data_IF_788011391273
#
_entry.id   IF_788011391273
#
_cell.length_a   1.000
_cell.length_b   1.000
_cell.length_c   1.000
_cell.angle_alpha   90.00
_cell.angle_beta   90.00
_cell.angle_gamma   90.00
#
_symmetry.space_group_name_H-M   'P 1'
#
loop_
_entity.id
_entity.type
_entity.pdbx_description
1 polymer ?
#
# COMPACT_ATOMS: atom_id res chain seq x y z
N UNK A 1 -19.09 -20.13 -4.07
CA UNK A 1 -17.93 -19.78 -4.27
C UNK A 1 -18.01 -18.80 -4.96
N UNK A 2 -16.65 -17.69 -4.47
CA UNK A 2 -16.45 -16.22 -4.81
C UNK A 2 -15.85 -16.42 -5.76
N UNK A 3 -16.54 -15.41 -6.66
CA UNK A 3 -15.57 -15.79 -8.04
C UNK A 3 -14.14 -13.93 -7.48
N UNK A 4 -12.95 -15.15 -8.32
CA UNK A 4 -11.62 -14.66 -7.83
C UNK A 4 -11.77 -13.07 -8.37
N UNK A 5 -12.15 -12.96 -9.32
CA UNK A 5 -11.94 -11.67 -10.34
C UNK A 5 -12.86 -10.73 -9.84
N UNK A 6 -13.92 -10.83 -9.10
CA UNK A 6 -14.62 -9.85 -8.01
C UNK A 6 -14.29 -9.35 -7.26
N UNK A 7 -13.42 -10.41 -6.47
CA UNK A 7 -12.73 -9.97 -5.37
C UNK A 7 -11.51 -9.24 -5.84
N UNK A 8 -10.67 -9.37 -6.73
CA UNK A 8 -9.59 -8.72 -7.32
C UNK A 8 -9.96 -7.35 -7.47
N UNK A 9 -11.26 -7.26 -7.88
CA UNK A 9 -11.69 -5.66 -8.83
C UNK A 9 -12.11 -4.83 -7.11
N UNK A 10 -12.39 -5.65 -6.15
CA UNK A 10 -12.47 -4.80 -4.49
C UNK A 10 -11.37 -4.36 -3.89
N UNK A 11 -10.47 -5.19 -4.13
CA UNK A 11 -9.50 -5.48 -3.16
C UNK A 11 -7.85 -4.88 -4.03
N UNK A 12 -7.40 -3.89 -4.08
CA UNK A 12 -6.05 -3.94 -5.02
C UNK A 12 -4.81 -3.77 -4.24
N UNK A 13 -3.81 -4.00 -5.21
CA UNK A 13 -2.38 -4.12 -4.11
C UNK A 13 -1.45 -3.63 -4.32
N UNK A 14 -0.50 -2.90 -3.58
CA UNK A 14 0.59 -2.48 -3.59
C UNK A 14 1.75 -2.94 -2.75
N UNK A 15 2.58 -3.41 -4.43
CA UNK A 15 3.58 -4.31 -3.65
C UNK A 15 4.95 -3.63 -3.06
N UNK A 16 5.83 -4.23 -2.61
CA UNK A 16 7.26 -3.85 -1.67
C UNK A 16 8.25 -3.26 -2.86
N UNK A 17 8.11 -3.68 -4.07
CA UNK A 17 9.35 -3.23 -5.25
C UNK A 17 8.24 -2.67 -5.99
N UNK A 18 8.17 -1.50 -6.76
CA UNK A 18 7.85 -0.70 -7.71
C UNK A 18 7.19 -1.57 -8.71
N UNK A 19 6.17 -1.58 -9.48
CA UNK A 19 6.13 -2.06 -10.30
C UNK A 19 5.14 -2.12 -11.78
N UNK A 20 5.86 -0.74 -11.83
CA UNK A 20 5.07 0.06 -13.12
C UNK A 20 4.95 -1.20 -14.40
N UNK A 21 4.26 -1.29 -15.44
CA UNK A 21 4.30 -2.13 -16.66
C UNK A 21 5.02 -1.29 -17.65
N UNK A 22 5.46 -1.84 -18.05
CA UNK A 22 6.77 -1.21 -19.32
C UNK A 22 5.28 -0.61 -20.39
N UNK A 23 4.67 0.55 -19.86
CA UNK A 23 3.88 0.92 -21.09
C UNK A 23 4.23 3.20 -20.39
N UNK A 24 3.33 3.48 -20.99
CA UNK A 24 2.92 4.89 -20.23
C UNK A 24 2.83 5.24 -19.10
N UNK A 25 2.64 6.43 -18.58
CA UNK A 25 2.01 6.80 -17.23
C UNK A 25 0.82 6.27 -17.27
N UNK A 26 0.40 7.08 -17.99
CA UNK A 26 -1.43 7.01 -18.80
C UNK A 26 -1.71 5.86 -18.71
N UNK A 27 -0.92 4.83 -19.81
CA UNK A 27 -1.73 3.43 -20.00
C UNK A 27 -1.94 2.43 -18.66
N UNK A 28 -0.49 3.03 -17.47
CA UNK A 28 -0.39 2.14 -16.67
C UNK A 28 -1.99 2.35 -15.67
N UNK A 29 -2.12 3.94 -15.27
CA UNK A 29 -3.30 3.89 -14.52
C UNK A 29 -4.63 3.74 -15.64
N UNK A 30 -4.92 3.76 -16.64
CA UNK A 30 -5.74 3.65 -17.50
C UNK A 30 -5.82 1.71 -17.56
N UNK A 31 -4.98 1.32 -17.24
CA UNK A 31 -5.40 -0.09 -17.61
C UNK A 31 -6.51 -1.15 -16.80
N UNK A 32 -6.79 -0.69 -15.52
CA UNK A 32 -7.33 -1.10 -14.93
C UNK A 32 -8.90 -0.99 -15.58
N UNK A 33 -9.01 0.78 -15.33
CA UNK A 33 -10.62 0.35 -15.90
C UNK A 33 -11.00 0.54 -17.81
N UNK A 34 -10.03 0.39 -18.23
CA UNK A 34 -9.79 -0.83 -19.58
C UNK A 34 -10.87 -1.79 -19.47
N UNK A 35 -9.52 -2.82 -18.57
CA UNK A 35 -10.15 -4.31 -18.72
C UNK A 35 -11.75 -4.06 -18.10
N UNK A 36 -12.10 -2.56 -17.15
CA UNK A 36 -13.55 -3.08 -16.29
C UNK A 36 -14.16 -2.71 -17.59
N UNK A 37 -14.36 -2.49 -19.08
CA UNK A 37 -14.67 -2.22 -20.49
C UNK A 37 -15.20 -0.40 -20.24
N UNK A 38 -14.24 0.48 -19.67
CA UNK A 38 -14.49 1.66 -19.86
C UNK A 38 -13.66 2.04 -21.45
N UNK A 39 -14.37 2.49 -22.22
CA UNK A 39 -13.93 3.08 -23.75
C UNK A 39 -13.75 4.17 -23.89
N UNK A 40 -14.83 5.05 -23.27
CA UNK A 40 -14.74 6.63 -23.90
C UNK A 40 -13.22 7.04 -23.39
N UNK A 41 -12.47 8.16 -24.17
CA UNK A 41 -11.31 8.47 -24.01
C UNK A 41 -11.76 9.57 -22.71
N UNK A 42 -13.16 10.37 -22.63
CA UNK A 42 -13.22 11.40 -21.73
C UNK A 42 -13.14 11.22 -20.37
N UNK A 43 -13.58 10.15 -20.18
CA UNK A 43 -13.84 8.76 -19.01
C UNK A 43 -12.58 8.86 -18.30
N UNK A 44 -11.75 8.00 -19.35
CA UNK A 44 -10.31 7.44 -18.75
C UNK A 44 -9.61 8.90 -18.78
N UNK A 45 -9.62 9.82 -19.67
CA UNK A 45 -8.65 10.70 -19.52
C UNK A 45 -9.34 11.30 -17.99
N UNK A 46 -10.29 11.67 -17.37
CA UNK A 46 -10.64 11.90 -15.82
C UNK A 46 -10.38 10.80 -14.80
N UNK A 47 -10.82 9.81 -15.37
CA UNK A 47 -9.62 8.51 -14.16
C UNK A 47 -8.25 8.67 -14.15
N UNK A 48 -7.79 9.14 -14.71
CA UNK A 48 -5.88 8.99 -14.98
C UNK A 48 -5.73 10.24 -14.63
N UNK A 49 -6.44 11.33 -14.79
CA UNK A 49 -6.01 12.59 -13.71
C UNK A 49 -6.56 12.87 -11.83
N UNK A 50 -8.01 11.92 -12.30
CA UNK A 50 -7.98 11.96 -10.62
C UNK A 50 -7.53 11.19 -9.70
N UNK A 51 -6.83 9.66 -10.32
CA UNK A 51 -6.23 9.06 -10.00
C UNK A 51 -4.48 9.17 -9.57
N UNK A 52 -4.09 10.05 -10.34
CA UNK A 52 -2.90 10.45 -10.40
C UNK A 52 -2.88 11.85 -9.28
N UNK A 53 -3.35 12.70 -8.93
CA UNK A 53 -4.17 13.34 -7.89
C UNK A 53 -4.34 12.94 -6.43
N UNK A 54 -4.93 11.83 -6.84
CA UNK A 54 -5.27 10.73 -5.72
C UNK A 54 -4.06 9.98 -5.08
N UNK A 55 -3.15 10.09 -5.86
CA UNK A 55 -1.60 9.55 -5.59
C UNK A 55 -0.90 10.58 -5.76
N UNK A 56 -1.00 11.79 -5.45
CA UNK A 56 -0.15 13.20 -5.42
C UNK A 56 1.02 12.73 -6.12
N UNK A 57 0.70 12.40 -6.99
CA UNK A 57 1.73 12.75 -9.10
C UNK A 57 1.29 13.59 -9.83
N UNK A 58 -0.06 13.96 -9.86
CA UNK A 58 -0.48 14.39 -11.30
C UNK A 58 0.29 15.33 -11.83
N UNK A 59 0.88 16.64 -10.41
CA UNK A 59 1.50 18.05 -11.71
C UNK A 59 2.92 17.56 -11.16
N UNK A 60 3.55 16.54 -11.22
CA UNK A 60 5.13 16.22 -11.87
C UNK A 60 4.79 15.17 -12.70
N UNK A 61 3.84 15.16 -13.71
CA UNK A 61 3.41 14.00 -14.65
C UNK A 61 2.80 14.51 -15.62
N UNK A 62 1.73 15.44 -15.23
CA UNK A 62 0.55 15.84 -16.09
C UNK A 62 1.23 16.33 -17.35
N UNK A 63 2.35 16.80 -17.92
CA UNK A 63 2.54 17.40 -18.64
C UNK A 63 3.58 15.91 -19.63
N UNK A 64 3.66 14.95 -18.99
CA UNK A 64 4.59 13.63 -20.10
C UNK A 64 3.68 12.42 -19.72
N UNK A 65 2.81 12.45 -19.83
CA UNK A 65 1.54 11.44 -19.94
C UNK A 65 1.81 10.23 -20.62
N UNK A 66 2.27 10.48 -21.66
CA UNK A 66 2.92 9.56 -22.84
C UNK A 66 4.22 9.51 -22.62
N UNK A 67 4.79 9.33 -21.49
CA UNK A 67 6.31 8.73 -21.20
C UNK A 67 6.45 8.02 -20.77
N UNK A 68 7.24 6.96 -20.50
CA UNK A 68 7.56 5.65 -19.93
C UNK A 68 7.01 5.67 -18.30
N UNK A 69 6.37 4.76 -17.95
CA UNK A 69 6.29 4.40 -16.18
C UNK A 69 7.59 3.89 -15.87
N UNK A 70 8.39 3.36 -16.11
CA UNK A 70 9.90 3.06 -16.00
C UNK A 70 10.64 4.18 -16.04
N UNK A 71 10.75 5.56 -16.23
CA UNK A 71 11.50 6.19 -16.06
C UNK A 71 11.15 7.19 -15.03
N UNK A 72 10.61 6.62 -14.05
CA UNK A 72 10.28 7.52 -13.12
C UNK A 72 11.08 7.25 -12.15
N UNK A 73 11.09 8.08 -10.89
CA UNK A 73 12.46 7.86 -10.02
C UNK A 73 11.71 6.64 -9.32
N UNK A 74 12.14 5.67 -8.52
CA UNK A 74 11.41 5.21 -7.20
C UNK A 74 10.28 4.96 -6.20
N UNK A 75 10.03 6.38 -5.56
CA UNK A 75 9.09 7.23 -5.12
C UNK A 75 7.84 7.13 -5.88
N UNK A 76 8.64 7.90 -7.43
CA UNK A 76 7.39 8.51 -8.23
C UNK A 76 6.85 6.95 -8.81
N UNK A 77 7.39 5.88 -9.04
CA UNK A 77 6.67 4.55 -9.78
C UNK A 77 5.87 4.16 -8.57
N UNK A 78 6.29 4.13 -7.45
CA UNK A 78 5.41 3.63 -6.33
C UNK A 78 4.29 4.44 -5.96
N UNK A 79 4.19 5.95 -6.15
CA UNK A 79 2.95 6.33 -6.34
C UNK A 79 2.41 6.18 -7.83
N UNK A 80 2.80 5.95 -8.57
CA UNK A 80 2.30 5.48 -9.58
C UNK A 80 1.31 4.25 -9.61
N UNK A 81 2.09 3.01 -9.06
CA UNK A 81 1.63 1.91 -8.76
C UNK A 81 0.26 2.07 -7.97
N UNK A 82 0.18 3.16 -6.77
CA UNK A 82 -1.07 3.69 -6.44
C UNK A 82 -2.30 4.07 -7.13
N UNK A 83 -1.91 5.20 -7.75
CA UNK A 83 -2.45 5.18 -8.68
C UNK A 83 -3.30 4.40 -9.46
N UNK A 84 -2.18 3.57 -10.03
CA UNK A 84 -2.79 2.13 -10.80
C UNK A 84 -3.84 1.28 -10.11
N UNK A 85 -3.62 1.14 -8.92
CA UNK A 85 -4.07 0.11 -8.11
C UNK A 85 -6.23 1.11 -7.62
N UNK A 86 -6.23 2.80 -7.15
CA UNK A 86 -7.54 3.53 -7.09
C UNK A 86 -8.02 3.49 -8.01
N UNK A 87 -7.54 3.43 -9.61
CA UNK A 87 -8.21 3.80 -10.75
C UNK A 87 -9.36 2.94 -11.02
N UNK A 88 -9.48 1.47 -10.08
CA UNK A 88 -10.47 0.97 -10.37
C UNK A 88 -11.79 0.92 -8.74
N UNK A 89 -11.49 2.03 -7.88
CA UNK A 89 -12.12 2.22 -6.63
C UNK A 89 -12.50 0.73 -5.78
N UNK A 90 -11.10 0.24 -5.86
CA UNK A 90 -11.24 -0.70 -4.52
C UNK A 90 -11.79 -0.20 -3.51
N UNK A 91 -12.58 -1.22 -2.58
CA UNK A 91 -13.29 -1.02 -0.67
C UNK A 91 -11.95 -1.36 -0.47
N UNK A 92 -10.93 -1.90 -0.67
CA UNK A 92 -10.10 -2.28 0.17
C UNK A 92 -8.09 -1.65 -0.87
N UNK A 93 -7.24 -1.46 -0.19
CA UNK A 93 -5.89 -1.70 -0.50
C UNK A 93 -4.55 -2.14 0.55
N UNK A 94 -4.42 -3.23 0.06
CA UNK A 94 -3.59 -4.04 0.96
C UNK A 94 -2.09 -3.05 0.16
N UNK A 95 -1.10 -3.35 0.82
CA UNK A 95 0.27 -2.47 0.80
C UNK A 95 1.51 -3.30 1.37
N UNK A 96 1.85 -4.22 0.93
CA UNK A 96 3.48 -4.46 1.71
C UNK A 96 4.39 -3.75 0.90
N UNK A 97 4.84 -3.60 2.58
CA UNK A 97 6.24 -2.41 2.54
C UNK A 97 6.36 -1.66 1.44
N UNK A 98 5.24 -0.68 1.33
CA UNK A 98 5.31 0.23 0.68
C UNK A 98 6.27 1.45 1.00
N UNK A 99 6.97 1.32 1.48
CA UNK A 99 8.49 2.53 1.78
C UNK A 99 9.86 1.87 1.99
N UNK A 100 9.85 0.54 2.11
CA UNK A 100 11.32 0.16 2.32
C UNK A 100 12.46 0.04 1.29
N UNK A 101 12.28 0.43 0.49
CA UNK A 101 13.22 0.62 -1.28
C UNK A 101 12.89 2.61 -1.43
N UNK A 102 12.30 2.55 -0.30
CA UNK A 102 12.55 4.07 -0.64
C UNK A 102 13.32 5.21 0.03
N UNK A 103 13.77 6.46 0.20
CA UNK A 103 14.52 7.92 0.44
C UNK A 103 13.36 8.44 1.63
N UNK A 104 14.02 8.79 2.59
CA UNK A 104 13.04 9.27 3.71
C UNK A 104 12.33 10.38 3.13
N UNK A 105 12.60 11.28 2.28
CA UNK A 105 11.66 12.30 1.23
C UNK A 105 10.35 11.84 0.76
N UNK A 106 10.72 10.44 0.17
CA UNK A 106 9.87 9.86 -0.91
C UNK A 106 8.79 9.03 -0.21
N UNK A 107 9.00 8.66 1.40
CA UNK A 107 8.57 7.93 2.23
C UNK A 107 7.59 8.66 3.01
N UNK A 108 8.24 10.20 3.64
CA UNK A 108 7.07 10.88 3.89
C UNK A 108 6.09 11.62 3.24
N UNK A 109 6.69 11.19 1.76
CA UNK A 109 4.94 11.65 1.07
C UNK A 109 4.02 10.78 0.71
N UNK A 110 4.87 9.15 0.63
CA UNK A 110 3.96 8.21 0.64
C UNK A 110 2.66 7.62 1.70
N UNK A 111 3.56 8.26 3.41
CA UNK A 111 2.71 8.53 4.62
C UNK A 111 1.68 9.18 4.58
N UNK A 112 2.22 10.44 4.19
CA UNK A 112 0.98 11.54 3.66
C UNK A 112 -0.41 10.85 3.35
N UNK A 113 0.43 10.51 2.28
CA UNK A 113 -0.73 10.13 0.88
C UNK A 113 -1.51 9.18 1.49
N UNK A 114 -0.85 8.18 2.44
CA UNK A 114 -1.82 6.90 3.30
C UNK A 114 -2.78 7.75 4.27
N UNK A 115 -2.76 8.69 4.99
CA UNK A 115 -3.26 9.40 6.08
C UNK A 115 -4.58 10.44 5.12
N UNK A 116 -3.89 10.96 3.76
CA UNK A 116 -5.87 11.27 2.53
C UNK A 116 -6.53 10.37 2.86
N UNK A 117 -5.53 9.04 1.78
CA UNK A 117 -6.56 7.80 1.27
C UNK A 117 -6.88 7.19 2.18
N UNK A 118 -7.35 7.26 3.63
CA UNK A 118 -7.65 6.45 4.75
C UNK A 118 -9.20 6.86 4.95
N UNK A 119 -9.21 8.32 4.51
CA UNK A 119 -10.45 8.95 4.77
C UNK A 119 -11.34 8.24 3.80
N UNK A 120 -11.09 7.42 2.71
CA UNK A 120 -12.08 6.85 1.45
C UNK A 120 -11.76 5.84 1.17
N UNK A 121 -10.48 5.04 1.52
CA UNK A 121 -10.15 3.50 1.48
C UNK A 121 -9.83 2.88 2.81
N UNK A 122 -10.20 1.74 3.05
CA UNK A 122 -9.79 0.41 4.31
C UNK A 122 -8.25 0.25 3.59
N UNK A 123 -7.43 0.74 4.64
CA UNK A 123 -5.82 0.25 4.26
C UNK A 123 -5.31 -0.44 4.65
N UNK A 124 -4.76 -1.26 4.35
CA UNK A 124 -4.07 -2.76 5.38
C UNK A 124 -2.56 -2.67 4.54
N UNK A 125 -1.90 -2.95 5.92
CA UNK A 125 -0.73 -2.76 5.63
C UNK A 125 0.59 -3.29 5.75
N UNK A 126 1.55 -4.38 5.49
CA UNK A 126 2.13 -4.70 6.24
C UNK A 126 2.99 -4.01 5.97
N UNK A 127 4.35 -4.52 7.30
CA UNK A 127 5.93 -3.41 7.39
C UNK A 127 6.54 -4.11 8.79
N UNK A 128 7.59 -4.17 8.31
CA UNK A 128 8.43 -4.06 9.66
C UNK A 128 9.44 -2.97 10.13
N UNK A 129 8.60 -1.98 10.02
CA UNK A 129 9.41 -0.47 10.30
C UNK A 129 7.90 -0.03 11.55
N UNK A 130 8.40 -0.53 12.83
CA UNK A 130 7.48 0.11 13.62
C UNK A 130 7.47 1.80 13.90
N UNK A 131 8.09 2.64 13.58
CA UNK A 131 7.61 3.67 13.33
C UNK A 131 7.02 4.38 12.32
N UNK A 132 7.22 3.44 11.38
CA UNK A 132 5.66 3.94 10.46
C UNK A 132 4.53 2.99 10.92
N UNK A 133 4.78 2.15 11.49
CA UNK A 133 3.46 1.72 11.91
C UNK A 133 2.50 2.63 12.93
N UNK A 134 3.50 2.87 13.82
CA UNK A 134 3.07 4.12 14.83
C UNK A 134 2.44 5.38 13.81
N UNK A 135 2.86 6.03 12.86
CA UNK A 135 2.85 7.03 12.40
C UNK A 135 1.79 7.05 11.70
N UNK A 136 1.01 5.78 10.69
CA UNK A 136 0.54 6.06 9.48
C UNK A 136 -0.70 5.06 10.26
N UNK A 137 -0.65 4.24 11.20
CA UNK A 137 -1.82 3.22 11.11
C UNK A 137 -2.60 3.65 12.53
N UNK A 138 -4.53 3.21 12.33
CA UNK A 138 -5.03 3.44 13.43
C UNK A 138 -5.32 2.42 14.73
N UNK A 139 -4.93 1.08 13.58
CA UNK A 139 -4.66 -0.12 14.43
C UNK A 139 -3.81 -0.79 14.47
N UNK A 140 -2.92 -1.66 14.64
CA UNK A 140 -1.83 -2.12 14.72
C UNK A 140 -1.82 -3.87 15.26
N UNK A 141 -2.12 -5.20 14.04
CA UNK A 141 -1.86 -6.21 14.39
C UNK A 141 -0.06 -6.45 14.47
N UNK A 142 -0.23 -7.62 15.81
CA UNK A 142 1.47 -7.81 15.87
C UNK A 142 1.53 -9.30 15.77
N UNK A 143 2.19 -9.79 14.87
CA UNK A 143 2.90 -11.48 14.46
C UNK A 143 4.12 -11.61 15.03
N UNK A 144 4.37 -12.78 15.36
CA UNK A 144 5.60 -13.52 15.64
C UNK A 144 5.51 -14.93 14.76
N UNK A 145 6.72 -15.63 15.00
CA UNK A 145 6.57 -17.04 14.94
C UNK A 145 7.14 -18.14 15.85
N UNK A 146 6.31 -19.11 15.57
CA UNK A 146 6.53 -19.90 16.64
C UNK A 146 6.95 -20.87 15.85
N UNK A 147 7.53 -22.04 16.46
CA UNK A 147 8.13 -23.26 15.97
C UNK A 147 7.99 -24.16 17.00
N UNK A 148 7.14 -25.24 15.84
CA UNK A 148 6.98 -26.29 16.69
C UNK A 148 7.68 -27.42 17.05
N UNK A 149 8.19 -27.59 18.23
CA UNK A 149 9.41 -28.34 18.58
C UNK A 149 9.43 -29.71 18.26
N UNK A 150 7.78 -30.45 17.66
CA UNK A 150 7.69 -32.10 17.00
C UNK A 150 7.96 -31.92 15.72
N UNK A 151 8.44 -30.66 15.03
CA UNK A 151 8.29 -30.48 13.51
C UNK A 151 8.84 -29.84 13.16
N UNK A 152 9.90 -29.00 13.50
CA UNK A 152 10.34 -27.99 13.23
C UNK A 152 9.86 -26.76 12.17
N UNK A 153 8.22 -27.32 12.38
CA UNK A 153 7.13 -26.08 11.81
C UNK A 153 7.09 -24.68 12.36
N UNK A 154 7.59 -23.68 11.42
CA UNK A 154 6.91 -22.07 11.31
C UNK A 154 5.79 -21.75 11.53
N UNK A 155 5.16 -21.02 12.57
CA UNK A 155 3.72 -20.47 12.14
C UNK A 155 3.42 -19.46 12.62
N UNK A 156 3.06 -18.61 11.89
CA UNK A 156 3.04 -17.30 12.06
C UNK A 156 1.51 -16.83 13.11
N UNK A 157 2.13 -16.63 14.25
CA UNK A 157 0.72 -16.52 15.26
C UNK A 157 0.22 -14.84 15.77
N UNK A 158 -0.66 -14.65 15.64
CA UNK A 158 -0.99 -13.34 15.97
C UNK A 158 -1.07 -13.33 17.26
N UNK A 159 -0.07 -12.01 18.18
CA UNK A 159 0.21 -12.16 19.16
C UNK A 159 -1.00 -11.25 19.72
N UNK A 160 -0.37 -9.98 19.14
CA UNK A 160 -1.77 -8.93 19.76
C UNK A 160 -2.41 -7.88 18.39
N UNK A 161 -3.74 -7.61 18.69
CA UNK A 161 -4.31 -6.57 17.78
C UNK A 161 -5.28 -5.56 18.80
N UNK A 162 -4.62 -4.52 18.33
CA UNK A 162 -5.48 -3.31 19.33
C UNK A 162 -5.24 -1.60 18.49
N UNK A 163 -5.34 -0.99 19.37
CA UNK A 163 -5.23 0.86 18.76
C UNK A 163 -4.05 0.91 18.67
N UNK A 164 -3.33 1.11 17.86
CA UNK A 164 -2.11 1.67 17.63
C UNK A 164 -1.30 2.51 18.63
N UNK A 165 -1.82 3.29 19.20
CA UNK A 165 -1.51 4.02 20.56
C UNK A 165 -1.53 3.52 22.13
N UNK A 166 -2.63 2.24 21.72
CA UNK A 166 -2.05 1.37 23.23
C UNK A 166 -1.07 0.36 22.51
N UNK A 167 -1.07 -0.06 21.77
CA UNK A 167 0.35 -1.28 21.21
C UNK A 167 1.66 -0.38 21.53
N UNK A 168 1.77 1.02 21.46
CA UNK A 168 3.31 0.97 21.25
C UNK A 168 3.28 2.23 22.79
N UNK A 169 1.84 1.86 23.66
CA UNK A 169 2.15 2.90 24.74
C UNK A 169 2.08 1.96 26.32
N UNK A 170 1.47 1.19 25.76
CA UNK A 170 0.93 0.24 27.19
C UNK A 170 0.24 -1.50 26.40
N UNK A 171 1.27 -2.28 25.58
CA UNK A 171 1.02 -3.13 25.05
C UNK A 171 0.34 -4.10 26.21
N UNK A 172 -0.28 -5.16 26.03
CA UNK A 172 -1.20 -6.43 26.93
C UNK A 172 -0.15 -7.52 26.84
N UNK A 173 0.51 -7.94 25.82
CA UNK A 173 1.61 -8.97 25.87
C UNK A 173 2.84 -8.42 25.99
N UNK A 174 3.44 -9.43 26.81
CA UNK A 174 5.06 -9.18 27.31
C UNK A 174 5.94 -8.85 25.60
N UNK A 175 5.24 -10.07 24.83
CA UNK A 175 5.95 -10.38 23.36
C UNK A 175 5.88 -8.77 22.55
N UNK A 176 4.52 -8.26 22.69
CA UNK A 176 4.60 -6.66 22.12
C UNK A 176 5.33 -6.11 22.28
N UNK A 177 5.58 -5.96 24.04
CA UNK A 177 6.49 -5.01 24.55
C UNK A 177 7.91 -5.02 24.48
N UNK A 178 8.39 -6.52 24.83
CA UNK A 178 9.69 -6.74 23.74
C UNK A 178 9.62 -6.24 22.53
N UNK A 179 9.03 -6.46 21.17
CA UNK A 179 9.06 -6.05 20.55
C UNK A 179 9.14 -4.55 20.24
N UNK A 180 8.66 -3.66 20.45
CA UNK A 180 8.09 -1.94 20.43
C UNK A 180 9.32 -1.92 20.99
N UNK A 181 9.72 -2.37 21.96
CA UNK A 181 11.14 -1.68 23.08
C UNK A 181 12.25 -1.98 22.75
N UNK A 182 12.74 -3.21 21.46
CA UNK A 182 13.46 -3.23 20.89
C UNK A 182 14.50 -4.04 21.79
N UNK A 183 13.86 -4.74 22.81
CA UNK A 183 14.47 -5.94 23.94
C UNK A 183 14.15 -7.03 23.16
N UNK A 184 14.75 -7.78 22.10
CA UNK A 184 14.58 -8.82 21.88
C UNK A 184 15.88 -9.76 22.39
N UNK A 185 15.51 -10.71 23.56
CA UNK A 185 16.18 -11.91 23.91
C UNK A 185 17.02 -12.61 23.47
#
# INVERSE_FOLDING_TARGET
>A
QVNAVEVRRRIGMVFQKPNPFPKSIYDNVAYGPRLAGIKKKADLDAIVEKSLRGAALWDEVKDRLKASGLGLSGGQQQRLCIARAVAVEPEVILMDEPCSALDPIATARIEDLMHEMKTTYTIVIVTHNMQQAARVSDRTAFFTTEVNPDSDRRTGCLVEFDRTKTMFSNPSDERTEQYVTGRFG
#
